data_IF_756438653119
#
_entry.id   IF_756438653119
#
_cell.length_a   1.000
_cell.length_b   1.000
_cell.length_c   1.000
_cell.angle_alpha   90.00
_cell.angle_beta   90.00
_cell.angle_gamma   90.00
#
_symmetry.space_group_name_H-M   'P 1'
#
loop_
_entity.id
_entity.type
_entity.pdbx_description
1 polymer ?
#
# COMPACT_ATOMS: atom_id res chain seq x y z
N UNK A 1 -10.99 -1.09 -16.29
CA UNK A 1 -9.80 0.41 -17.02
C UNK A 1 -9.19 -0.86 -17.57
N UNK A 2 -8.60 -1.02 -18.74
CA UNK A 2 -7.15 -1.28 -19.67
C UNK A 2 -6.14 -1.67 -18.54
N UNK A 3 -4.99 -2.50 -18.68
CA UNK A 3 -3.57 -2.16 -17.78
C UNK A 3 -2.86 -0.97 -17.69
N UNK A 4 -2.57 -0.09 -18.86
CA UNK A 4 -2.28 0.65 -19.08
C UNK A 4 -2.71 2.17 -18.00
N UNK A 5 -3.98 2.15 -17.91
CA UNK A 5 -4.90 3.14 -17.15
C UNK A 5 -4.93 2.57 -15.48
N UNK A 6 -5.00 1.41 -15.58
CA UNK A 6 -4.57 0.97 -13.48
C UNK A 6 -3.20 1.19 -13.25
N UNK A 7 -2.34 1.16 -14.59
CA UNK A 7 -0.63 1.71 -13.99
C UNK A 7 -0.67 3.11 -13.84
N UNK A 8 -1.51 3.54 -14.80
CA UNK A 8 -1.32 5.43 -14.76
C UNK A 8 -1.80 5.78 -13.37
N UNK A 9 -2.94 5.23 -13.19
CA UNK A 9 -3.72 5.66 -11.99
C UNK A 9 -3.32 5.28 -10.71
N UNK A 10 -2.44 4.11 -10.89
CA UNK A 10 -1.32 3.48 -9.92
C UNK A 10 -0.28 4.62 -9.00
N UNK A 11 0.44 4.94 -10.01
CA UNK A 11 1.31 5.78 -10.00
C UNK A 11 0.98 7.18 -9.69
N UNK A 12 -0.09 8.02 -10.40
CA UNK A 12 -0.87 9.00 -10.40
C UNK A 12 -1.17 8.72 -8.56
N UNK A 13 -1.45 8.08 -7.56
CA UNK A 13 -1.60 7.55 -6.25
C UNK A 13 -0.36 8.04 -5.57
N UNK A 14 0.94 6.99 -6.45
CA UNK A 14 2.33 7.09 -5.37
C UNK A 14 3.00 8.11 -5.83
N UNK A 15 2.56 9.22 -6.95
CA UNK A 15 3.21 10.44 -7.19
C UNK A 15 2.51 11.54 -5.85
N UNK A 16 1.44 11.35 -5.67
CA UNK A 16 1.00 12.05 -4.85
C UNK A 16 1.07 12.43 -3.17
N UNK A 17 2.32 13.26 -2.97
CA UNK A 17 2.58 13.74 -1.28
C UNK A 17 1.75 13.40 -0.50
N UNK A 18 0.51 13.31 -0.26
CA UNK A 18 -0.26 13.60 0.29
C UNK A 18 -0.58 12.27 1.22
N UNK A 19 -0.94 11.60 -0.40
CA UNK A 19 -0.93 9.82 -0.63
C UNK A 19 -0.04 8.85 0.67
N UNK A 20 1.51 9.83 0.15
CA UNK A 20 2.18 8.88 0.67
C UNK A 20 2.50 9.56 2.47
N UNK A 21 2.28 10.66 2.55
CA UNK A 21 1.76 11.22 4.32
C UNK A 21 0.94 10.44 5.13
N UNK A 22 -0.22 10.29 3.94
CA UNK A 22 -1.61 9.76 4.84
C UNK A 22 -1.44 8.21 5.01
N UNK A 23 -0.66 7.52 3.80
CA UNK A 23 -0.12 6.22 4.54
C UNK A 23 0.70 5.51 5.43
N UNK A 24 1.62 6.41 5.90
CA UNK A 24 2.83 6.80 6.37
C UNK A 24 2.13 6.99 7.94
N UNK A 25 0.66 8.02 7.97
CA UNK A 25 -0.07 8.23 9.38
C UNK A 25 -0.49 6.72 9.65
N UNK A 26 -1.35 6.40 8.93
CA UNK A 26 -2.08 5.28 9.32
C UNK A 26 -1.47 4.11 9.86
N UNK A 27 -0.25 3.58 8.84
CA UNK A 27 0.80 2.92 9.58
C UNK A 27 1.09 2.73 10.82
N UNK A 28 1.97 4.02 10.55
CA UNK A 28 2.30 4.53 12.67
C UNK A 28 0.94 4.32 13.24
N UNK A 29 0.04 4.76 13.03
CA UNK A 29 -1.33 4.94 14.37
C UNK A 29 -1.49 3.33 14.36
N UNK A 30 -1.91 2.54 13.06
CA UNK A 30 -1.94 1.22 13.63
C UNK A 30 -0.70 0.29 14.33
N UNK A 31 0.31 0.86 14.01
CA UNK A 31 2.05 0.17 14.34
C UNK A 31 1.47 0.26 16.44
N UNK A 32 0.95 1.72 16.36
CA UNK A 32 1.13 2.08 18.00
C UNK A 32 -0.06 1.62 18.72
N UNK A 33 -0.98 1.36 17.61
CA UNK A 33 -2.71 1.03 18.33
C UNK A 33 -2.29 -0.59 19.30
N UNK A 34 -1.35 -1.43 18.34
CA UNK A 34 -0.95 -2.71 17.90
C UNK A 34 0.21 -2.81 19.59
N UNK A 35 1.21 -1.70 19.96
CA UNK A 35 1.66 -1.45 20.91
C UNK A 35 1.41 -1.16 21.88
N UNK A 36 0.73 -0.45 21.80
CA UNK A 36 -0.35 -0.24 23.43
C UNK A 36 -1.33 -1.15 23.77
N UNK A 37 -1.49 -1.80 22.76
CA UNK A 37 -2.72 -2.42 23.29
C UNK A 37 -2.45 -3.41 24.67
N UNK A 38 -3.31 -3.43 25.71
CA UNK A 38 -3.60 -3.95 27.22
C UNK A 38 -2.57 -5.43 26.26
N UNK A 39 -1.79 -5.84 27.64
CA UNK A 39 -1.07 -6.88 27.62
C UNK A 39 -2.08 -8.43 27.36
N UNK A 40 -3.38 -8.20 28.06
CA UNK A 40 -4.30 -9.20 27.72
C UNK A 40 -5.30 -8.90 26.82
N UNK A 41 -4.78 -7.69 25.99
CA UNK A 41 -6.02 -7.36 24.85
C UNK A 41 -5.26 -8.26 23.59
N UNK A 42 -5.00 -9.27 23.45
CA UNK A 42 -4.81 -9.69 22.37
C UNK A 42 -5.71 -9.67 21.03
N UNK A 43 -6.55 -9.06 21.16
CA UNK A 43 -7.92 -9.21 19.93
C UNK A 43 -7.51 -7.85 19.46
N UNK A 44 -7.75 -6.85 20.19
CA UNK A 44 -7.08 -5.30 20.13
C UNK A 44 -5.63 -5.25 19.16
N UNK A 45 -4.91 -6.36 19.56
CA UNK A 45 -3.48 -6.29 19.72
C UNK A 45 -3.48 -6.99 17.90
N UNK A 46 -3.89 -8.08 18.11
CA UNK A 46 -4.26 -8.64 16.36
C UNK A 46 -5.06 -8.07 15.44
N UNK A 47 -5.94 -7.62 15.93
CA UNK A 47 -6.57 -6.44 14.47
C UNK A 47 -5.63 -5.22 13.95
N UNK A 48 -4.92 -4.75 15.03
CA UNK A 48 -3.76 -3.10 14.83
C UNK A 48 -2.71 -3.81 14.10
N UNK A 49 -2.18 -4.87 13.97
CA UNK A 49 -0.83 -5.87 13.00
C UNK A 49 -1.52 -6.57 11.80
N UNK A 50 -3.08 -6.44 11.95
CA UNK A 50 -3.51 -7.18 10.70
C UNK A 50 -3.77 -5.60 9.79
N UNK A 51 -4.40 -4.62 10.09
CA UNK A 51 -4.36 -3.08 9.97
C UNK A 51 -3.28 -2.85 9.40
N UNK A 52 -1.90 -2.67 10.09
CA UNK A 52 -0.69 -2.19 9.65
C UNK A 52 0.24 -3.43 8.36
N UNK A 53 -0.17 -4.63 8.02
CA UNK A 53 -0.13 -5.49 6.82
C UNK A 53 -0.70 -5.82 6.10
N UNK A 54 -2.11 -4.76 5.68
CA UNK A 54 -2.99 -4.71 5.31
C UNK A 54 -2.33 -3.16 4.40
N UNK A 55 -2.01 -2.08 5.19
CA UNK A 55 -1.40 -1.23 4.29
C UNK A 55 -0.19 -1.45 3.60
N UNK A 56 0.33 -1.92 4.33
CA UNK A 56 1.86 -2.44 3.33
C UNK A 56 1.43 -2.93 2.12
N UNK A 57 0.48 -4.36 2.55
CA UNK A 57 0.24 -5.05 0.90
C UNK A 57 -0.54 -4.06 0.47
N UNK A 58 -1.29 -3.06 0.71
CA UNK A 58 -1.71 -2.12 -0.13
C UNK A 58 -0.91 -1.05 -0.85
N UNK A 59 0.48 -1.10 -0.64
CA UNK A 59 1.17 0.23 -1.02
C UNK A 59 2.24 -0.72 -1.71
N UNK A 60 2.46 -2.13 -1.31
CA UNK A 60 3.18 -2.91 -2.33
C UNK A 60 1.97 -3.41 -3.83
N UNK A 61 0.86 -3.78 -3.44
CA UNK A 61 0.38 -3.89 -4.93
C UNK A 61 0.16 -2.52 -6.21
N UNK A 62 0.37 -1.45 -4.83
CA UNK A 62 0.24 -0.05 -5.99
C UNK A 62 1.65 0.13 -6.37
N UNK A 63 2.77 -0.03 -5.57
CA UNK A 63 3.98 -0.40 -6.31
C UNK A 63 3.90 -0.92 -7.80
N UNK A 64 3.50 -2.67 -7.25
CA UNK A 64 3.53 -3.75 -8.19
C UNK A 64 2.87 -3.44 -9.72
N UNK A 65 1.39 -2.61 -9.88
CA UNK A 65 0.71 -1.98 -10.70
C UNK A 65 1.31 -0.96 -11.63
N UNK A 66 2.07 -0.17 -11.01
CA UNK A 66 2.83 0.92 -11.30
C UNK A 66 4.15 0.34 -12.40
N UNK A 67 4.41 -0.87 -11.98
CA UNK A 67 5.57 -1.05 -12.74
C UNK A 67 5.54 -1.91 -13.51
N UNK A 68 4.25 -2.61 -14.01
CA UNK A 68 3.87 -3.87 -14.74
C UNK A 68 3.79 -3.12 -15.96
N UNK A 69 3.68 -1.80 -16.07
CA UNK A 69 3.27 -1.26 -16.98
C UNK A 69 4.76 -0.87 -17.66
N UNK A 70 5.56 -0.96 -16.98
CA UNK A 70 7.25 -1.00 -17.77
C UNK A 70 7.51 -2.23 -18.62
N UNK A 71 7.11 -3.30 -18.24
CA UNK A 71 7.21 -4.55 -18.66
C UNK A 71 6.57 -4.61 -19.61
N UNK A 72 5.36 -4.09 -19.71
CA UNK A 72 4.30 -4.52 -21.21
C UNK A 72 4.97 -3.63 -22.45
N UNK A 73 5.64 -2.48 -22.10
CA UNK A 73 6.34 -1.82 -23.18
C UNK A 73 7.52 -2.14 -24.02
N UNK A 74 7.46 -2.68 -23.81
CA UNK A 74 9.47 -4.01 -25.08
C UNK A 74 9.10 -5.04 -25.58
N UNK A 75 7.92 -4.95 -25.70
CA UNK A 75 7.36 -6.16 -26.43
C UNK A 75 6.93 -5.42 -28.31
N UNK A 76 7.62 -4.50 -28.47
CA UNK A 76 7.69 -4.11 -30.28
C UNK A 76 8.42 -4.78 -30.80
N UNK A 77 8.20 -5.54 -31.98
CA UNK A 77 9.20 -6.48 -32.60
C UNK A 77 9.60 -5.71 -33.92
N UNK A 78 10.75 -5.52 -33.40
CA UNK A 78 11.69 -4.98 -34.83
C UNK A 78 11.79 -5.84 -35.92
#
# INVERSE_FOLDING_TARGET
MPSNEKAAAARALLDNPLFERLMDELEGAAINGCLNAKLTDHETRAAFAAEARAIRNFRAKLKFMAEQAKTEGTGAPA
#
